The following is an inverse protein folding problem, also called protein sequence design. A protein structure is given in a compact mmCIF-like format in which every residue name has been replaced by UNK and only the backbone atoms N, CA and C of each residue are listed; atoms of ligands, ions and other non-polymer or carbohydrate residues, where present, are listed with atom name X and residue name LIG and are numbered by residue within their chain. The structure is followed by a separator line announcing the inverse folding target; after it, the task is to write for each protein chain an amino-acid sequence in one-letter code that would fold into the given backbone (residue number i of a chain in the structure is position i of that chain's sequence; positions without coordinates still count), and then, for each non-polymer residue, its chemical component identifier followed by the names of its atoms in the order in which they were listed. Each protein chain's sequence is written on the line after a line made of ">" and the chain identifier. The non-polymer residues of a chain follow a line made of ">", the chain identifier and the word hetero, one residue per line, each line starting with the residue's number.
data_IF_909896988891
#
_entry.id   IF_909896988891
#
_cell.length_a   1.000
_cell.length_b   1.000
_cell.length_c   1.000
_cell.angle_alpha   90.00
_cell.angle_beta   90.00
_cell.angle_gamma   90.00
#
_symmetry.space_group_name_H-M   'P 1'
#
loop_
_entity.id
_entity.type
_entity.pdbx_description
1 polymer ?
#
# COMPACT_ATOMS: atom_id res chain seq x y z
N UNK A 1 -34.74 16.86 -10.40
CA UNK A 1 -35.76 17.06 -12.29
C UNK A 1 -35.11 15.43 -12.24
N UNK A 2 -36.71 14.53 -13.09
CA UNK A 2 -35.79 13.17 -13.58
C UNK A 2 -35.27 13.08 -15.38
N UNK A 3 -34.51 12.33 -15.42
CA UNK A 3 -33.50 12.10 -16.77
C UNK A 3 -34.86 11.83 -18.02
N UNK A 4 -35.16 12.60 -19.19
CA UNK A 4 -35.64 11.88 -20.21
C UNK A 4 -35.23 10.98 -20.63
N UNK A 5 -36.23 9.85 -20.94
CA UNK A 5 -35.82 8.49 -21.44
C UNK A 5 -36.45 8.66 -22.87
N UNK A 6 -35.53 8.52 -23.91
CA UNK A 6 -36.30 8.04 -25.58
C UNK A 6 -37.14 6.68 -25.34
N UNK A 7 -38.07 6.73 -26.26
CA UNK A 7 -39.48 5.65 -25.81
C UNK A 7 -39.17 5.21 -27.44
N UNK A 8 -39.54 4.09 -27.84
CA UNK A 8 -39.56 3.22 -29.04
C UNK A 8 -40.66 3.64 -29.69
N UNK A 9 -40.92 2.97 -30.99
CA UNK A 9 -42.32 2.58 -31.69
C UNK A 9 -43.05 2.17 -30.96
N UNK A 10 -42.63 0.99 -30.56
CA UNK A 10 -43.46 0.27 -29.37
C UNK A 10 -44.12 0.62 -28.09
N UNK A 11 -43.52 1.70 -27.69
CA UNK A 11 -43.77 2.83 -26.56
C UNK A 11 -43.22 2.09 -25.52
N UNK A 12 -41.73 1.23 -25.81
CA UNK A 12 -40.77 0.57 -24.85
C UNK A 12 -40.13 1.45 -24.12
N UNK A 13 -39.52 1.24 -23.58
CA UNK A 13 -38.09 1.93 -22.69
C UNK A 13 -37.29 1.36 -21.71
N UNK A 14 -35.76 1.67 -22.14
CA UNK A 14 -35.05 0.63 -20.94
C UNK A 14 -33.93 1.93 -21.01
N UNK A 15 -34.19 1.93 -19.53
CA UNK A 15 -33.20 2.35 -18.77
C UNK A 15 -32.38 1.95 -17.24
N UNK A 16 -31.08 2.26 -17.51
CA UNK A 16 -29.76 1.72 -16.69
C UNK A 16 -29.56 2.48 -15.63
N UNK A 17 -29.66 2.07 -14.19
CA UNK A 17 -29.41 3.12 -13.26
C UNK A 17 -28.19 1.94 -12.19
N UNK A 18 -27.82 1.89 -11.63
CA UNK A 18 -26.92 1.71 -10.78
C UNK A 18 -27.22 2.01 -9.43
N UNK A 19 -27.68 1.34 -8.76
CA UNK A 19 -29.02 1.97 -7.46
C UNK A 19 -27.99 1.14 -6.56
N UNK A 20 -27.77 1.55 -5.36
CA UNK A 20 -27.19 1.18 -3.93
C UNK A 20 -28.11 0.05 -3.27
N UNK A 21 -27.49 -0.99 -2.60
CA UNK A 21 -28.94 -1.57 -2.19
C UNK A 21 -29.45 -1.05 -1.33
N UNK A 22 -30.89 -1.90 -0.45
CA UNK A 22 -31.56 -1.17 0.13
C UNK A 22 -33.11 -0.91 -0.56
N UNK A 23 -34.28 -0.54 -0.16
CA UNK A 23 -35.27 -0.01 -0.83
C UNK A 23 -35.07 1.54 -1.50
N UNK A 24 -36.08 1.48 -2.98
CA UNK A 24 -35.80 2.22 -3.93
C UNK A 24 -37.42 2.43 -4.12
N UNK A 25 -37.77 3.47 -4.33
CA UNK A 25 -38.84 3.71 -5.13
C UNK A 25 -38.24 4.57 -6.49
N UNK A 26 -38.58 4.16 -7.53
CA UNK A 26 -38.36 3.98 -9.10
C UNK A 26 -39.62 4.78 -9.52
N UNK A 27 -39.38 6.36 -9.99
CA UNK A 27 -40.75 7.35 -10.49
C UNK A 27 -40.65 7.12 -11.90
N UNK A 28 -41.74 6.97 -12.67
CA UNK A 28 -41.45 6.79 -14.33
C UNK A 28 -43.01 7.89 -14.37
N UNK A 29 -42.47 9.13 -15.04
CA UNK A 29 -44.08 10.14 -15.18
C UNK A 29 -44.16 9.99 -16.69
N UNK A 30 -44.96 9.80 -16.99
CA UNK A 30 -45.38 9.89 -19.03
C UNK A 30 -45.77 11.00 -19.04
N UNK A 31 -45.60 12.17 -19.78
CA UNK A 31 -45.68 13.25 -19.98
C UNK A 31 -46.26 13.40 -20.91
N UNK A 32 -47.10 14.05 -21.45
CA UNK A 32 -47.14 14.40 -22.95
C UNK A 32 -46.61 15.97 -23.21
N UNK A 33 -46.46 16.54 -24.23
CA UNK A 33 -46.23 17.64 -24.61
C UNK A 33 -46.27 19.04 -23.96
N UNK A 34 -47.75 19.11 -23.64
CA UNK A 34 -47.51 20.31 -22.51
C UNK A 34 -47.96 19.77 -21.00
N UNK A 35 -47.05 18.41 -21.25
CA UNK A 35 -46.67 18.65 -19.43
C UNK A 35 -47.54 17.69 -18.29
N UNK A 36 -48.64 17.65 -18.82
CA UNK A 36 -49.66 16.71 -18.14
C UNK A 36 -49.37 15.02 -18.82
N UNK A 37 -49.56 14.32 -17.64
CA UNK A 37 -49.66 12.95 -17.63
C UNK A 37 -49.51 12.03 -16.27
N UNK A 38 -49.39 10.85 -16.57
CA UNK A 38 -49.17 9.82 -15.26
C UNK A 38 -48.30 9.81 -14.91
N UNK A 39 -47.98 9.86 -13.14
CA UNK A 39 -46.58 9.19 -12.39
C UNK A 39 -47.37 7.57 -11.90
N UNK A 40 -46.12 6.96 -12.47
CA UNK A 40 -45.91 5.33 -11.97
C UNK A 40 -44.90 5.46 -10.89
N UNK A 41 -45.00 4.71 -9.70
CA UNK A 41 -44.33 4.60 -8.88
C UNK A 41 -44.06 2.97 -8.90
N UNK A 42 -43.56 2.26 -8.78
CA UNK A 42 -42.36 0.94 -8.53
C UNK A 42 -41.82 1.07 -7.41
N UNK A 43 -42.07 0.36 -5.74
CA UNK A 43 -40.72 0.17 -5.42
C UNK A 43 -40.02 -1.15 -5.33
N UNK A 44 -38.71 -0.78 -5.81
CA UNK A 44 -37.62 -1.74 -5.72
C UNK A 44 -37.10 -2.18 -4.21
N UNK A 45 -37.21 -3.40 -4.07
CA UNK A 45 -35.99 -3.86 -2.75
C UNK A 45 -34.74 -4.35 -2.92
N UNK A 46 -34.09 -3.74 -3.69
CA UNK A 46 -32.38 -4.71 -3.96
C UNK A 46 -31.63 -5.10 -2.87
N UNK A 47 -31.98 -6.73 -2.77
CA UNK A 47 -31.29 -7.20 -1.82
C UNK A 47 -29.93 -6.76 -1.18
N UNK A 48 -29.46 -6.89 -0.68
CA UNK A 48 -27.94 -6.52 -0.06
C UNK A 48 -27.31 -7.94 0.12
N UNK A 49 -26.78 -8.11 -0.64
CA UNK A 49 -25.84 -9.32 -0.59
C UNK A 49 -24.59 -9.13 0.45
N UNK A 50 -24.82 -9.63 1.46
CA UNK A 50 -23.77 -9.06 2.73
C UNK A 50 -22.31 -10.13 2.69
N UNK A 51 -22.41 -10.37 1.52
CA UNK A 51 -21.79 -11.92 1.59
C UNK A 51 -20.82 -12.39 0.10
N UNK A 52 -19.83 -11.80 -0.36
CA UNK A 52 -19.22 -12.04 -1.46
C UNK A 52 -17.95 -12.77 -1.32
N UNK A 53 -18.14 -14.59 -1.56
CA UNK A 53 -16.80 -15.43 -1.83
C UNK A 53 -17.11 -15.66 -2.80
N UNK A 54 -15.52 -16.27 -3.62
CA UNK A 54 -15.17 -17.09 -4.27
C UNK A 54 -13.51 -18.17 -4.36
N UNK A 55 -13.85 -19.26 -4.28
CA UNK A 55 -13.25 -20.17 -3.92
C UNK A 55 -12.46 -21.56 -5.77
N UNK A 56 -11.47 -21.87 -5.17
CA UNK A 56 -10.80 -22.23 -6.43
C UNK A 56 -10.25 -23.67 -5.68
N UNK A 57 -10.25 -25.00 -5.94
CA UNK A 57 -9.40 -26.25 -5.48
C UNK A 57 -8.52 -26.70 -6.77
N UNK A 58 -7.49 -27.07 -7.18
CA UNK A 58 -6.63 -27.70 -8.00
C UNK A 58 -6.44 -28.55 -7.44
N UNK A 59 -6.41 -30.46 -8.15
CA UNK A 59 -5.19 -31.41 -7.45
C UNK A 59 -4.88 -32.10 -8.49
N UNK A 60 -3.90 -31.85 -8.82
CA UNK A 60 -3.03 -33.09 -9.47
C UNK A 60 -2.40 -34.16 -9.05
N UNK A 61 -2.62 -35.43 -10.17
CA UNK A 61 -2.06 -37.00 -9.60
C UNK A 61 -1.65 -36.87 -10.98
N UNK A 62 0.04 -36.99 -10.38
CA UNK A 62 0.75 -37.75 -11.60
C UNK A 62 1.50 -39.04 -11.45
N UNK A 63 1.30 -39.64 -11.54
CA UNK A 63 2.59 -41.49 -11.76
C UNK A 63 3.43 -41.16 -12.85
N UNK A 64 4.80 -41.00 -12.57
CA UNK A 64 5.67 -41.27 -13.50
C UNK A 64 6.13 -42.83 -13.40
N UNK A 65 6.46 -43.41 -14.10
CA UNK A 65 7.10 -44.36 -14.60
C UNK A 65 8.58 -44.74 -15.25
N UNK A 66 9.63 -44.86 -14.22
CA UNK A 66 10.96 -44.92 -14.94
C UNK A 66 11.69 -46.31 -15.30
N UNK A 67 12.33 -46.00 -16.49
CA UNK A 67 13.21 -47.77 -16.26
C UNK A 67 14.07 -47.53 -16.35
N UNK A 68 15.37 -47.66 -15.50
CA UNK A 68 16.73 -47.87 -16.09
C UNK A 68 16.73 -47.50 -14.32
N UNK A 69 18.51 -47.30 -13.80
CA UNK A 69 18.59 -46.81 -13.06
C UNK A 69 18.65 -45.22 -12.50
N UNK A 70 16.81 -45.31 -11.55
CA UNK A 70 16.59 -44.18 -10.91
C UNK A 70 17.35 -43.71 -10.06
N UNK A 71 18.31 -44.17 -9.33
CA UNK A 71 19.14 -43.91 -8.18
C UNK A 71 20.15 -43.02 -8.49
N UNK A 72 20.49 -43.35 -9.66
CA UNK A 72 21.14 -41.42 -10.42
C UNK A 72 20.34 -40.50 -10.51
N UNK A 73 19.27 -40.33 -10.25
CA UNK A 73 18.03 -39.08 -10.78
C UNK A 73 17.56 -38.32 -9.08
N UNK A 74 18.09 -39.37 -8.10
CA UNK A 74 18.04 -39.17 -6.77
C UNK A 74 19.29 -38.15 -6.47
N UNK A 75 19.04 -37.11 -5.66
CA UNK A 75 20.03 -36.52 -5.12
C UNK A 75 20.20 -37.13 -4.01
N UNK A 76 21.22 -37.12 -2.91
CA UNK A 76 21.64 -37.69 -1.80
C UNK A 76 20.40 -37.77 -0.91
N UNK A 77 19.63 -36.70 -0.81
CA UNK A 77 19.00 -35.97 0.46
C UNK A 77 16.93 -35.51 -0.56
N UNK A 78 16.79 -35.96 -1.26
CA UNK A 78 15.91 -36.04 -2.19
C UNK A 78 14.74 -36.93 -1.23
N UNK A 79 13.73 -36.47 -0.53
CA UNK A 79 12.54 -37.20 0.15
C UNK A 79 11.11 -37.68 -1.31
N UNK A 80 11.46 -37.00 -2.53
CA UNK A 80 11.12 -37.27 -3.44
C UNK A 80 10.49 -38.23 -4.02
N UNK A 81 9.33 -39.27 -3.49
CA UNK A 81 8.85 -40.23 -4.09
C UNK A 81 8.49 -39.79 -5.68
N UNK A 82 9.67 -40.66 -6.75
CA UNK A 82 9.57 -40.48 -8.12
C UNK A 82 8.06 -40.92 -9.22
N UNK A 83 7.60 -42.16 -8.35
CA UNK A 83 6.69 -43.11 -8.72
C UNK A 83 5.30 -42.10 -8.25
N UNK A 84 4.70 -41.47 -7.74
CA UNK A 84 3.38 -40.79 -7.75
C UNK A 84 3.87 -39.38 -7.02
N UNK A 85 3.24 -38.13 -7.31
CA UNK A 85 3.33 -36.81 -7.31
C UNK A 85 1.83 -36.38 -7.19
N UNK A 86 1.20 -35.60 -6.09
CA UNK A 86 0.41 -34.97 -5.44
C UNK A 86 0.49 -33.67 -5.48
N UNK A 87 0.05 -33.01 -6.25
CA UNK A 87 0.10 -31.32 -6.08
C UNK A 87 -1.26 -30.77 -6.02
N UNK A 88 -1.16 -29.68 -5.29
CA UNK A 88 -2.55 -28.61 -5.28
C UNK A 88 -2.52 -27.85 -5.40
N UNK A 89 -3.72 -26.65 -5.37
CA UNK A 89 -4.03 -25.45 -5.15
C UNK A 89 -5.33 -25.18 -4.76
N UNK A 90 -5.22 -24.62 -3.69
CA UNK A 90 -6.29 -23.50 -2.61
C UNK A 90 -6.07 -22.34 -2.85
N UNK A 91 -7.34 -21.75 -3.36
CA UNK A 91 -7.39 -20.35 -3.55
C UNK A 91 -8.95 -19.75 -2.93
N UNK A 92 -9.23 -19.02 -2.12
CA UNK A 92 -10.21 -18.12 -1.92
C UNK A 92 -10.02 -16.80 -1.48
N UNK A 93 -11.40 -16.51 -1.88
CA UNK A 93 -11.31 -14.99 -1.47
C UNK A 93 -12.88 -14.57 -0.59
N UNK A 94 -12.98 -13.70 0.67
CA UNK A 94 -13.88 -13.75 1.48
C UNK A 94 -14.00 -12.22 1.62
N UNK A 95 -15.52 -11.87 0.69
CA UNK A 95 -15.74 -9.92 1.51
C UNK A 95 -17.35 -10.21 1.95
N UNK A 96 -17.50 -9.68 3.06
CA UNK A 96 -18.24 -9.56 3.78
C UNK A 96 -19.01 -9.09 5.29
N UNK A 97 -20.21 -8.84 5.36
CA UNK A 97 -20.32 -7.95 6.64
C UNK A 97 -20.81 -8.89 7.43
N UNK A 98 -20.74 -8.70 8.84
CA UNK A 98 -21.29 -10.04 9.81
C UNK A 98 -21.61 -8.71 11.21
N UNK A 99 -22.86 -9.03 11.28
CA UNK A 99 -23.67 -8.38 12.55
C UNK A 99 -24.03 -6.83 11.83
N UNK A 100 -24.35 -5.94 12.69
CA UNK A 100 -24.49 -4.75 12.21
C UNK A 100 -23.39 -3.31 11.61
N UNK A 101 -22.03 -3.99 12.12
CA UNK A 101 -20.83 -3.25 11.97
C UNK A 101 -19.56 -3.85 11.37
N UNK A 102 -19.40 -5.24 11.33
CA UNK A 102 -18.09 -5.51 11.22
C UNK A 102 -17.97 -5.75 9.53
N UNK A 103 -17.11 -5.92 9.25
CA UNK A 103 -16.84 -6.38 7.99
C UNK A 103 -15.48 -6.98 7.81
N UNK A 104 -15.51 -8.18 7.24
CA UNK A 104 -14.17 -9.14 6.95
C UNK A 104 -13.71 -8.63 5.34
N UNK A 105 -12.08 -9.07 5.32
CA UNK A 105 -11.79 -8.98 3.87
C UNK A 105 -10.76 -10.03 4.05
N UNK A 106 -11.13 -11.20 3.91
CA UNK A 106 -9.72 -12.31 3.64
C UNK A 106 -9.51 -13.00 2.19
N UNK A 107 -8.10 -13.50 1.88
CA UNK A 107 -7.87 -14.18 1.07
C UNK A 107 -7.02 -14.82 1.71
N UNK A 108 -6.25 -16.14 0.53
CA UNK A 108 -5.56 -17.20 0.67
C UNK A 108 -5.47 -17.92 -0.65
N UNK A 109 -4.20 -18.08 -0.91
CA UNK A 109 -3.69 -18.53 -1.86
C UNK A 109 -2.32 -19.67 -1.45
N UNK A 110 -2.31 -21.20 -1.31
CA UNK A 110 -1.62 -21.83 -1.01
C UNK A 110 -0.32 -21.86 -2.09
N UNK A 111 -0.61 -21.45 -3.49
CA UNK A 111 0.32 -21.86 -4.80
C UNK A 111 -0.01 -23.28 -5.34
N UNK A 112 0.81 -23.53 -6.14
CA UNK A 112 0.41 -24.84 -6.88
C UNK A 112 1.95 -25.86 -6.06
N UNK A 113 1.21 -26.74 -5.90
CA UNK A 113 2.54 -27.42 -5.15
C UNK A 113 2.09 -28.82 -4.23
N UNK A 114 3.05 -29.61 -3.86
CA UNK A 114 2.87 -30.40 -2.72
C UNK A 114 1.64 -30.46 -1.87
N UNK A 115 0.55 -31.75 -2.23
CA UNK A 115 -0.52 -31.27 -0.67
C UNK A 115 -0.03 -31.40 0.88
N UNK A 116 1.05 -32.02 0.82
CA UNK A 116 1.38 -32.11 1.97
C UNK A 116 2.06 -30.82 2.69
N UNK A 117 2.65 -30.12 2.07
CA UNK A 117 3.33 -29.03 2.03
C UNK A 117 2.24 -27.83 1.66
N UNK A 118 1.15 -27.87 1.23
CA UNK A 118 -0.22 -26.50 1.01
C UNK A 118 -0.06 -25.79 2.28
N UNK A 119 -0.13 -26.01 3.69
CA UNK A 119 -0.29 -25.30 4.52
C UNK A 119 1.11 -24.96 5.18
N UNK A 120 2.59 -25.33 4.67
CA UNK A 120 3.44 -25.11 5.64
C UNK A 120 4.09 -23.86 5.27
N UNK A 121 4.33 -22.87 6.40
CA UNK A 121 4.70 -21.55 6.25
C UNK A 121 3.45 -20.30 5.71
N UNK A 122 2.18 -20.97 6.08
CA UNK A 122 0.97 -20.22 5.19
C UNK A 122 1.16 -18.67 6.09
N UNK A 123 1.87 -18.26 7.16
CA UNK A 123 1.74 -17.05 7.40
C UNK A 123 3.25 -16.57 6.96
N UNK A 124 4.05 -17.09 6.86
CA UNK A 124 5.29 -16.01 5.99
C UNK A 124 5.29 -15.73 5.00
N UNK A 125 6.46 -15.30 4.18
CA UNK A 125 6.69 -14.73 2.99
C UNK A 125 6.72 -15.91 2.16
N UNK A 126 6.09 -15.52 1.14
CA UNK A 126 5.86 -16.39 -0.04
C UNK A 126 7.44 -16.09 -1.19
N UNK A 127 8.70 -16.95 -1.13
CA UNK A 127 9.62 -16.93 -2.44
C UNK A 127 9.15 -16.48 -3.78
N UNK A 128 7.71 -16.68 -3.61
CA UNK A 128 6.94 -16.48 -5.37
C UNK A 128 6.71 -15.43 -5.28
N UNK A 129 6.56 -14.54 -4.14
CA UNK A 129 6.08 -13.38 -4.29
C UNK A 129 6.08 -12.81 -5.51
N UNK A 130 7.68 -12.47 -5.55
CA UNK A 130 7.86 -11.53 -6.92
C UNK A 130 7.51 -12.37 -8.35
N UNK A 131 7.18 -13.33 -8.64
CA UNK A 131 6.91 -13.76 -9.56
C UNK A 131 5.43 -13.23 -10.09
N UNK A 132 5.07 -13.43 -8.55
CA UNK A 132 3.01 -13.12 -9.46
C UNK A 132 3.17 -11.29 -9.54
N UNK A 133 4.05 -10.88 -8.73
CA UNK A 133 3.81 -9.17 -9.40
C UNK A 133 4.51 -9.16 -10.70
N UNK A 134 4.98 -9.88 -11.38
CA UNK A 134 5.70 -10.51 -12.99
C UNK A 134 4.20 -10.86 -13.41
N UNK A 135 3.78 -11.07 -13.16
CA UNK A 135 2.54 -11.69 -13.92
C UNK A 135 1.82 -10.70 -14.98
N UNK A 136 1.60 -10.75 -16.37
CA UNK A 136 1.13 -9.48 -17.25
C UNK A 136 0.02 -9.93 -16.71
N UNK A 137 -0.90 -10.83 -16.36
CA UNK A 137 -2.47 -10.47 -16.23
C UNK A 137 -2.86 -9.63 -15.26
N UNK A 138 -1.53 -8.56 -14.33
CA UNK A 138 -1.83 -7.82 -13.16
C UNK A 138 -1.22 -6.74 -13.82
N UNK A 139 -0.41 -6.18 -14.60
CA UNK A 139 -0.08 -5.34 -14.93
C UNK A 139 -0.43 -4.47 -16.09
N UNK A 140 -1.11 -5.58 -17.19
CA UNK A 140 -1.69 -4.59 -18.89
C UNK A 140 -3.48 -4.94 -18.21
N UNK A 141 -3.72 -3.71 -18.45
CA UNK A 141 -4.76 -3.05 -18.37
C UNK A 141 -5.73 -3.84 -19.75
N UNK A 142 -6.67 -4.40 -19.74
CA UNK A 142 -7.41 -4.59 -20.97
C UNK A 142 -7.74 -3.67 -21.63
N UNK A 143 -7.69 -3.77 -23.12
CA UNK A 143 -7.68 -3.04 -24.57
C UNK A 143 -9.03 -1.88 -23.89
N UNK A 144 -8.41 -0.51 -23.66
CA UNK A 144 -9.93 0.36 -23.82
C UNK A 144 -10.39 0.67 -22.57
N UNK A 145 -10.06 -0.21 -21.19
CA UNK A 145 -10.35 -0.27 -19.95
C UNK A 145 -9.62 1.10 -19.63
N UNK A 146 -10.14 1.82 -18.76
CA UNK A 146 -9.45 3.09 -17.54
C UNK A 146 -9.41 2.52 -16.56
N UNK A 147 -9.56 1.31 -16.28
CA UNK A 147 -9.75 1.09 -14.75
C UNK A 147 -8.60 0.39 -14.02
N UNK A 148 -8.02 0.86 -13.10
CA UNK A 148 -7.17 0.54 -12.16
C UNK A 148 -7.27 -0.82 -11.07
N UNK A 149 -6.33 -1.87 -11.44
CA UNK A 149 -6.58 -3.11 -10.63
C UNK A 149 -6.28 -2.86 -8.95
N UNK A 150 -7.16 -2.61 -8.46
CA UNK A 150 -6.64 -2.18 -6.91
C UNK A 150 -7.03 -3.52 -6.16
N UNK A 151 -5.43 -4.19 -5.82
CA UNK A 151 -5.27 -5.68 -4.91
C UNK A 151 -6.11 -5.67 -4.01
N UNK A 152 -7.07 -5.91 -3.37
CA UNK A 152 -8.04 -6.16 -2.37
C UNK A 152 -7.68 -7.02 -1.08
N UNK A 153 -6.65 -7.81 -1.38
CA UNK A 153 -6.10 -8.61 -0.39
C UNK A 153 -4.36 -8.74 -0.76
N UNK A 154 -3.68 -7.23 -0.92
CA UNK A 154 -2.62 -7.47 -0.66
C UNK A 154 -1.68 -8.04 0.44
N UNK A 155 -1.14 -9.42 -0.28
CA UNK A 155 0.27 -10.04 0.79
C UNK A 155 1.07 -11.03 0.04
N UNK A 156 2.42 -10.23 0.08
CA UNK A 156 3.60 -10.94 -0.01
C UNK A 156 3.63 -12.49 0.56
N UNK A 157 2.65 -13.22 1.64
CA UNK A 157 2.49 -14.00 2.23
C UNK A 157 1.09 -15.02 1.40
N UNK A 158 1.08 -16.32 1.76
CA UNK A 158 -0.26 -17.16 1.30
C UNK A 158 -1.56 -16.49 1.99
N UNK A 159 -1.58 -15.70 2.50
CA UNK A 159 -2.74 -15.33 3.33
C UNK A 159 -2.62 -13.62 3.61
N UNK A 160 -4.24 -13.51 3.39
CA UNK A 160 -4.19 -12.06 3.98
C UNK A 160 -5.58 -12.12 4.81
N UNK A 161 -6.01 -11.38 5.76
CA UNK A 161 -7.35 -11.09 6.35
C UNK A 161 -7.14 -9.43 6.75
N UNK A 162 -8.34 -8.71 6.96
CA UNK A 162 -8.97 -7.55 7.21
C UNK A 162 -10.23 -7.44 8.09
N UNK A 163 -10.32 -7.15 9.27
CA UNK A 163 -11.50 -7.19 10.61
C UNK A 163 -11.76 -5.93 10.59
N UNK A 164 -12.67 -5.24 10.19
CA UNK A 164 -12.98 -3.74 10.12
C UNK A 164 -14.25 -3.24 10.67
N UNK A 165 -14.36 -2.45 11.51
CA UNK A 165 -15.49 -2.10 12.27
C UNK A 165 -15.33 -0.14 12.12
N UNK A 166 -16.43 0.43 11.95
CA UNK A 166 -16.06 2.17 10.62
C UNK A 166 -14.89 1.86 10.70
N UNK A 167 -13.84 2.98 11.36
CA UNK A 167 -12.32 3.08 11.10
C UNK A 167 -11.37 2.33 11.76
N UNK A 168 -11.96 1.72 12.72
CA UNK A 168 -11.51 0.52 13.67
C UNK A 168 -10.90 -0.41 12.38
N UNK A 169 -9.85 -1.03 13.06
CA UNK A 169 -9.31 -2.35 11.90
C UNK A 169 -8.61 -3.26 12.70
N UNK A 170 -7.92 -4.91 12.60
CA UNK A 170 -6.94 -5.42 12.51
C UNK A 170 -6.77 -6.02 10.92
N UNK A 171 -5.52 -6.22 10.73
CA UNK A 171 -5.45 -6.98 9.52
C UNK A 171 -4.12 -7.73 9.76
N UNK A 172 -3.73 -8.58 9.12
CA UNK A 172 -2.69 -9.25 8.76
C UNK A 172 -2.37 -9.22 7.02
N UNK A 173 -1.02 -9.01 6.44
CA UNK A 173 -1.01 -9.07 5.30
C UNK A 173 0.11 -7.63 4.87
N UNK A 174 0.18 -7.12 4.02
CA UNK A 174 1.02 -6.18 3.62
C UNK A 174 0.20 -4.79 3.73
N UNK A 175 0.94 -3.89 4.47
CA UNK A 175 0.53 -2.30 5.01
C UNK A 175 1.57 -1.65 5.01
N UNK A 176 1.31 -0.31 4.51
CA UNK A 176 1.99 0.89 4.73
C UNK A 176 1.84 1.88 6.02
N UNK A 177 2.64 2.00 6.68
CA UNK A 177 2.72 2.65 7.79
C UNK A 177 3.44 4.36 8.02
N UNK A 178 2.72 4.98 8.08
CA UNK A 178 2.80 6.49 8.22
C UNK A 178 2.72 7.26 9.08
N UNK A 179 3.42 7.56 10.33
CA UNK A 179 3.77 8.27 11.81
C UNK A 179 3.73 9.55 11.09
N UNK A 180 3.34 10.26 11.07
CA UNK A 180 3.89 11.98 10.96
C UNK A 180 3.34 12.66 12.08
N UNK A 181 2.61 12.34 12.81
CA UNK A 181 2.63 13.15 14.11
C UNK A 181 3.37 13.61 14.70
N UNK A 182 4.96 13.13 15.28
CA UNK A 182 5.92 13.59 15.40
C UNK A 182 6.69 13.87 14.43
N UNK A 183 7.26 15.28 14.48
CA UNK A 183 8.44 16.01 13.23
C UNK A 183 9.42 15.09 13.90
N UNK A 184 10.47 14.83 14.78
CA UNK A 184 11.46 14.47 15.15
C UNK A 184 11.79 13.10 14.86
N UNK A 185 10.24 11.81 14.91
CA UNK A 185 10.18 10.93 15.03
C UNK A 185 9.07 10.12 13.56
N UNK A 186 9.36 10.26 12.78
CA UNK A 186 8.67 9.93 11.46
C UNK A 186 9.26 8.78 10.57
N UNK A 187 7.77 7.73 11.00
CA UNK A 187 8.25 5.96 10.15
C UNK A 187 7.21 6.25 9.05
N UNK A 188 7.61 5.98 7.82
CA UNK A 188 6.92 5.88 6.87
C UNK A 188 7.59 4.52 6.14
N UNK A 189 6.70 3.13 6.46
CA UNK A 189 7.65 2.02 5.87
C UNK A 189 6.33 1.15 5.42
N UNK A 190 6.73 0.63 4.42
CA UNK A 190 5.76 -1.16 3.92
C UNK A 190 5.68 -2.43 4.59
N UNK A 191 5.35 -2.89 5.32
CA UNK A 191 5.47 -3.65 5.89
C UNK A 191 4.70 -5.34 5.84
N UNK A 192 5.14 -6.05 5.82
CA UNK A 192 3.93 -7.64 6.24
C UNK A 192 4.16 -8.14 7.49
N UNK A 193 2.86 -8.12 7.91
CA UNK A 193 2.81 -9.09 9.05
C UNK A 193 1.46 -8.26 10.03
N UNK A 194 1.23 -7.99 10.88
CA UNK A 194 -0.08 -7.78 11.79
C UNK A 194 0.03 -6.13 11.96
N UNK A 195 -1.53 -5.46 11.55
CA UNK A 195 -1.80 -3.76 11.73
C UNK A 195 -2.49 -3.82 12.35
N UNK A 196 -2.94 -3.20 13.54
CA UNK A 196 -3.90 -2.92 14.17
C UNK A 196 -3.84 -0.94 14.21
N UNK A 197 -5.52 -0.44 14.29
CA UNK A 197 -5.77 0.74 14.13
C UNK A 197 -6.78 0.99 15.00
N UNK A 198 -7.05 1.77 16.53
CA UNK A 198 -8.35 1.99 16.99
C UNK A 198 -8.25 3.66 17.26
N UNK A 199 -9.46 4.23 17.13
CA UNK A 199 -9.76 5.33 17.31
C UNK A 199 -11.03 5.09 18.42
N UNK A 200 -11.25 6.20 19.13
CA UNK A 200 -12.27 6.30 20.11
C UNK A 200 -13.87 7.32 18.88
N UNK A 201 -14.78 7.05 19.19
CA UNK A 201 -16.14 7.65 18.78
C UNK A 201 -16.06 8.91 19.15
N UNK A 202 -15.58 9.26 20.65
CA UNK A 202 -15.14 10.76 21.15
C UNK A 202 -14.60 11.31 20.61
N UNK A 203 -14.81 12.69 19.98
CA UNK A 203 -14.06 13.61 19.83
C UNK A 203 -14.12 14.84 20.51
N UNK A 204 -12.56 15.64 20.37
CA UNK A 204 -12.70 17.51 20.61
C UNK A 204 -13.55 17.67 20.01
N UNK A 205 -14.13 19.50 21.05
CA UNK A 205 -14.69 20.68 20.08
C UNK A 205 -14.17 20.86 18.71
N UNK A 206 -12.96 20.66 18.16
CA UNK A 206 -11.88 20.83 17.07
C UNK A 206 -12.55 19.47 16.28
N UNK A 207 -12.72 18.71 16.85
CA UNK A 207 -13.16 17.54 15.62
C UNK A 207 -12.14 15.99 15.34
N UNK A 208 -11.18 16.48 16.09
CA UNK A 208 -9.94 15.44 16.64
C UNK A 208 -10.41 14.42 18.13
N UNK A 209 -10.27 13.17 16.90
CA UNK A 209 -10.30 11.88 18.00
C UNK A 209 -9.95 11.97 19.40
N UNK A 210 -10.34 11.84 20.65
CA UNK A 210 -9.80 11.52 21.68
C UNK A 210 -8.49 10.36 21.81
N UNK A 211 -8.64 9.40 21.52
CA UNK A 211 -7.78 7.97 21.24
C UNK A 211 -7.73 7.61 20.08
N UNK A 212 -6.25 8.24 19.45
CA UNK A 212 -6.17 7.23 18.58
C UNK A 212 -4.63 6.27 18.76
N UNK A 213 -4.69 5.22 18.04
CA UNK A 213 -3.82 3.90 18.86
C UNK A 213 -4.07 3.21 17.37
N UNK A 214 -2.34 3.02 17.01
CA UNK A 214 -2.08 2.31 15.84
C UNK A 214 -0.63 1.67 16.41
N UNK A 215 -0.93 0.25 16.29
CA UNK A 215 0.14 -1.00 16.49
C UNK A 215 0.71 -1.66 15.05
N UNK A 216 1.87 -2.29 15.31
CA UNK A 216 1.61 -3.46 14.51
C UNK A 216 2.75 -3.79 14.91
N UNK A 217 3.30 -5.54 14.49
CA UNK A 217 4.64 -6.22 14.45
C UNK A 217 4.63 -6.95 12.92
N UNK A 218 5.34 -7.01 12.23
CA UNK A 218 5.89 -7.05 11.19
C UNK A 218 7.17 -7.42 11.10
N UNK A 219 7.42 -8.55 9.92
CA UNK A 219 8.85 -8.96 9.16
C UNK A 219 8.85 -7.96 8.05
N UNK A 220 10.00 -7.15 8.32
CA UNK A 220 10.35 -5.77 7.23
C UNK A 220 10.91 -7.01 6.62
N UNK A 221 10.33 -7.73 5.28
CA UNK A 221 10.80 -7.91 4.08
C UNK A 221 11.87 -7.05 2.92
N UNK A 222 11.76 -5.69 3.54
CA UNK A 222 12.38 -5.01 2.39
C UNK A 222 13.69 -4.05 3.54
N UNK A 223 14.34 -3.46 2.86
CA UNK A 223 15.55 -2.82 3.31
C UNK A 223 15.89 -1.50 2.69
N UNK A 224 15.55 -0.31 3.91
CA UNK A 224 15.58 0.66 3.68
C UNK A 224 16.59 1.29 2.80
N UNK A 225 16.86 1.82 1.75
CA UNK A 225 17.77 2.50 1.38
C UNK A 225 17.55 3.99 1.01
N UNK A 226 19.05 4.51 0.58
CA UNK A 226 19.12 6.48 0.11
C UNK A 226 19.94 6.19 -0.78
N UNK A 227 19.32 6.87 -1.74
CA UNK A 227 21.14 7.22 -3.16
C UNK A 227 20.39 8.53 -3.35
N UNK A 228 21.29 9.42 -4.08
CA UNK A 228 21.45 10.52 -4.38
C UNK A 228 22.13 10.83 -5.79
N UNK A 229 21.44 11.34 -6.43
CA UNK A 229 22.47 11.21 -7.95
C UNK A 229 22.44 13.03 -8.01
N UNK A 230 23.47 13.37 -8.78
CA UNK A 230 24.02 14.56 -8.79
C UNK A 230 23.02 14.95 -10.43
N UNK A 231 22.24 16.02 -10.60
CA UNK A 231 21.50 16.41 -11.98
C UNK A 231 22.97 16.73 -12.82
N UNK A 232 21.99 15.82 -13.82
CA UNK A 232 23.30 15.56 -15.10
C UNK A 232 22.39 16.30 -16.63
N UNK A 233 21.14 17.17 -16.38
CA UNK A 233 20.45 17.53 -17.68
C UNK A 233 19.41 16.52 -17.98
N UNK A 234 19.01 15.47 -17.78
CA UNK A 234 18.72 14.03 -17.87
C UNK A 234 17.80 13.78 -17.02
N UNK A 235 16.63 13.13 -17.58
CA UNK A 235 14.93 12.74 -16.86
C UNK A 235 15.56 11.19 -16.41
N UNK A 236 16.56 10.23 -16.88
CA UNK A 236 16.31 8.99 -16.24
C UNK A 236 17.83 8.71 -15.45
N UNK A 237 17.10 7.82 -14.20
CA UNK A 237 17.66 7.70 -13.58
C UNK A 237 17.97 5.98 -12.93
N UNK A 238 18.82 5.41 -12.80
CA UNK A 238 18.45 3.83 -12.34
C UNK A 238 19.12 4.30 -10.57
N UNK A 239 18.28 3.24 -10.00
CA UNK A 239 18.66 2.95 -8.54
C UNK A 239 19.73 1.96 -8.37
N UNK A 240 20.46 1.93 -7.60
CA UNK A 240 21.41 0.45 -7.15
C UNK A 240 20.73 -0.57 -6.96
N UNK A 241 19.52 -0.62 -6.44
CA UNK A 241 18.74 -1.88 -6.27
C UNK A 241 17.46 -2.33 -6.64
N UNK A 242 17.16 -3.39 -7.47
CA UNK A 242 15.83 -3.45 -7.99
C UNK A 242 14.71 -4.05 -7.08
N UNK A 243 13.66 -4.32 -7.41
CA UNK A 243 12.67 -4.75 -6.54
C UNK A 243 12.22 -3.80 -5.64
N UNK A 244 12.52 -2.69 -6.18
CA UNK A 244 11.50 -1.21 -5.03
C UNK A 244 10.00 -1.92 -4.43
N UNK A 245 10.39 -1.61 -3.28
CA UNK A 245 8.79 -2.10 -2.77
C UNK A 245 7.59 -0.93 -3.15
N UNK A 246 6.75 -0.89 -4.05
CA UNK A 246 5.84 -0.21 -4.40
C UNK A 246 5.37 0.62 -3.49
N UNK A 247 5.60 2.27 -3.64
CA UNK A 247 4.72 2.88 -2.78
C UNK A 247 5.83 3.21 -1.77
N UNK A 248 6.99 2.68 -1.55
CA UNK A 248 7.41 2.96 -0.41
C UNK A 248 8.64 4.29 -0.57
N UNK A 249 9.18 4.79 -1.82
CA UNK A 249 9.53 5.45 -2.52
C UNK A 249 9.52 7.19 -2.08
N UNK A 250 10.53 8.00 -1.80
CA UNK A 250 10.29 8.94 -1.58
C UNK A 250 11.47 10.12 -2.58
N UNK A 251 11.07 10.68 -3.33
CA UNK A 251 11.79 11.25 -4.39
C UNK A 251 11.78 12.52 -4.02
N UNK A 252 13.23 13.39 -4.15
CA UNK A 252 12.70 15.08 -3.93
C UNK A 252 14.13 14.99 -4.52
N UNK A 253 14.07 16.78 -5.15
CA UNK A 253 15.38 17.49 -4.94
C UNK A 253 15.97 18.21 -4.04
N UNK A 254 17.08 18.55 -3.99
CA UNK A 254 18.10 19.00 -2.89
C UNK A 254 18.75 20.30 -3.37
N UNK A 255 18.75 21.00 -3.47
CA UNK A 255 19.82 21.95 -3.89
C UNK A 255 20.07 22.79 -2.69
N UNK A 256 21.66 22.41 -3.64
CA UNK A 256 23.40 22.21 -2.21
C UNK A 256 24.12 23.64 -2.72
N UNK A 257 24.36 24.48 -1.41
CA UNK A 257 24.98 25.42 -1.94
C UNK A 257 26.96 24.93 -2.09
N UNK A 258 27.20 25.11 -3.31
CA UNK A 258 28.68 24.54 -4.18
C UNK A 258 29.58 24.60 -2.98
N UNK A 259 29.62 25.94 -2.55
CA UNK A 259 30.82 25.91 -1.55
C UNK A 259 30.73 24.97 0.22
N UNK A 260 29.77 25.16 0.52
CA UNK A 260 29.24 24.82 1.67
C UNK A 260 28.82 23.07 1.70
N UNK A 261 28.12 22.79 0.91
CA UNK A 261 27.54 20.96 0.88
C UNK A 261 26.18 21.26 1.08
N UNK A 262 25.36 22.67 2.05
CA UNK A 262 24.59 22.75 2.48
C UNK A 262 22.97 22.76 1.75
N UNK A 263 22.43 22.15 2.27
CA UNK A 263 21.01 22.51 1.61
C UNK A 263 20.08 23.18 1.83
N UNK A 264 20.05 24.37 0.55
CA UNK A 264 19.19 25.70 0.36
C UNK A 264 17.77 25.59 -0.26
N UNK A 265 17.54 24.30 -0.67
CA UNK A 265 16.15 24.02 -1.45
C UNK A 265 15.74 22.79 -1.00
N UNK A 266 14.56 22.61 -0.80
CA UNK A 266 14.15 21.06 -0.93
C UNK A 266 13.10 21.13 -2.32
N UNK A 267 12.71 20.29 -3.24
CA UNK A 267 11.11 20.21 -3.56
C UNK A 267 11.06 18.61 -3.44
N UNK A 268 9.93 18.44 -3.22
CA UNK A 268 9.68 17.22 -3.10
C UNK A 268 8.61 16.60 -4.52
N UNK A 269 8.89 15.26 -5.10
CA UNK A 269 8.25 15.02 -6.14
C UNK A 269 7.11 14.01 -6.00
N UNK A 270 6.46 14.37 -6.80
CA UNK A 270 4.54 13.46 -6.51
C UNK A 270 5.09 12.53 -8.15
N UNK A 271 4.43 11.39 -7.24
CA UNK A 271 4.29 10.17 -7.97
C UNK A 271 3.13 10.81 -9.13
N UNK A 272 3.80 10.16 -10.42
CA UNK A 272 2.44 10.37 -11.67
C UNK A 272 2.68 11.30 -12.26
N UNK A 273 2.98 12.67 -11.66
CA UNK A 273 2.99 13.63 -11.99
C UNK A 273 4.66 14.25 -12.22
N UNK A 274 5.32 14.26 -11.49
CA UNK A 274 6.33 14.59 -11.52
C UNK A 274 7.44 13.55 -11.90
N UNK A 275 7.58 12.16 -11.69
CA UNK A 275 8.16 10.97 -11.96
C UNK A 275 7.27 9.82 -12.21
N UNK A 276 7.92 9.34 -13.22
CA UNK A 276 7.38 7.70 -12.96
C UNK A 276 8.62 6.91 -12.61
N UNK A 277 7.98 5.77 -12.26
CA UNK A 277 9.16 4.40 -11.86
C UNK A 277 8.44 3.27 -12.07
N UNK A 278 9.87 2.39 -12.38
CA UNK A 278 9.63 1.23 -12.54
C UNK A 278 10.23 0.33 -11.34
N UNK A 279 9.63 -0.49 -10.83
CA UNK A 279 9.82 -0.85 -9.42
C UNK A 279 10.42 -2.40 -9.16
N UNK A 280 10.09 -2.81 -10.67
CA UNK A 280 11.02 -4.01 -11.07
C UNK A 280 12.36 -3.71 -11.01
N UNK A 281 12.77 -2.75 -12.31
CA UNK A 281 13.76 -2.59 -12.38
C UNK A 281 14.55 -1.40 -11.72
N UNK A 282 14.44 -0.86 -10.56
CA UNK A 282 14.46 0.63 -10.20
C UNK A 282 14.90 1.54 -10.68
N UNK A 283 13.80 2.09 -11.94
CA UNK A 283 14.46 3.00 -12.87
C UNK A 283 13.56 3.91 -12.89
N UNK A 284 13.58 5.37 -12.39
CA UNK A 284 12.96 6.31 -12.26
C UNK A 284 12.75 7.35 -13.44
N UNK A 285 12.34 7.90 -14.14
CA UNK A 285 11.62 8.73 -15.33
C UNK A 285 11.32 10.00 -14.79
N UNK A 286 12.00 10.86 -14.48
CA UNK A 286 11.17 12.33 -14.40
C UNK A 286 10.67 13.01 -15.27
N UNK A 287 9.79 13.56 -15.24
CA UNK A 287 8.50 14.28 -16.09
C UNK A 287 9.70 15.94 -16.55
N UNK A 288 10.33 16.77 -15.68
CA UNK A 288 10.61 17.37 -16.62
C UNK A 288 12.32 16.78 -16.00
N UNK A 289 13.57 17.07 -17.02
CA UNK A 289 14.83 16.88 -16.82
C UNK A 289 15.66 18.01 -15.42
N UNK A 290 16.43 17.28 -14.76
CA UNK A 290 17.09 17.88 -13.36
C UNK A 290 18.37 18.51 -14.41
N UNK A 291 18.46 19.53 -14.17
CA UNK A 291 19.79 20.13 -14.44
C UNK A 291 20.65 20.05 -13.25
N UNK A 292 22.21 20.24 -13.59
CA UNK A 292 23.35 19.98 -12.88
C UNK A 292 23.47 21.26 -12.04
N UNK A 293 22.98 22.25 -12.33
CA UNK A 293 22.74 23.91 -11.82
C UNK A 293 21.71 24.33 -11.34
N UNK A 294 21.25 25.00 -10.57
CA UNK A 294 20.11 25.74 -10.32
C UNK A 294 20.26 27.14 -10.01
N UNK A 295 19.68 28.21 -11.11
CA UNK A 295 20.27 29.77 -11.20
C UNK A 295 19.08 30.04 -9.93
N UNK A 296 19.41 31.11 -8.75
CA UNK A 296 18.36 31.59 -8.29
C UNK A 296 17.83 32.80 -8.62
N UNK A 297 18.48 33.48 -9.91
CA UNK A 297 18.38 34.06 -10.81
C UNK A 297 17.81 34.66 -11.80
N UNK A 298 16.61 34.73 -11.97
CA UNK A 298 15.47 34.69 -13.37
C UNK A 298 15.96 35.79 -14.54
N UNK A 299 17.46 36.40 -13.94
CA UNK A 299 17.11 37.82 -14.97
C UNK A 299 18.20 37.95 -15.77
N UNK A 300 19.69 37.24 -15.36
CA UNK A 300 20.72 37.16 -16.85
C UNK A 300 21.52 36.07 -16.21
N UNK A 301 21.18 34.79 -17.33
CA UNK A 301 22.65 33.94 -17.44
C UNK A 301 23.55 34.73 -17.95
N UNK A 302 24.68 34.21 -16.72
CA UNK A 302 25.99 34.83 -17.16
C UNK A 302 26.96 32.74 -15.88
N UNK A 303 26.91 32.53 -17.18
CA UNK A 303 27.76 30.78 -17.11
C UNK A 303 27.21 29.94 -16.58
N UNK A 304 27.51 28.91 -17.73
CA UNK A 304 26.80 27.51 -17.10
C UNK A 304 27.71 26.95 -15.81
N UNK A 305 28.66 27.22 -15.18
CA UNK A 305 29.14 26.85 -13.76
C UNK A 305 28.89 27.58 -12.79
N UNK A 306 28.20 28.86 -12.76
CA UNK A 306 27.36 29.20 -11.51
C UNK A 306 26.27 28.73 -11.35
N UNK A 307 25.72 28.43 -10.08
CA UNK A 307 24.96 27.95 -9.14
C UNK A 307 24.66 27.26 -8.34
N UNK A 308 23.82 26.95 -7.12
CA UNK A 308 23.72 26.01 -6.45
C UNK A 308 23.48 24.44 -7.30
N UNK A 309 24.19 23.09 -6.77
CA UNK A 309 23.95 21.85 -7.42
C UNK A 309 22.65 21.39 -6.55
N UNK A 310 22.01 20.48 -7.90
CA UNK A 310 21.25 19.85 -8.16
C UNK A 310 21.52 18.86 -7.92
N UNK A 311 20.99 17.72 -6.82
CA UNK A 311 20.41 16.26 -6.19
C UNK A 311 19.25 16.08 -6.54
N UNK A 312 18.81 14.78 -6.98
CA UNK A 312 17.92 13.42 -7.28
C UNK A 312 18.11 12.94 -5.62
N UNK A 313 17.36 13.14 -4.57
CA UNK A 313 17.33 12.00 -3.62
C UNK A 313 16.25 11.42 -3.21
N UNK A 314 16.70 9.84 -3.27
CA UNK A 314 15.69 8.75 -3.71
C UNK A 314 15.78 8.22 -1.92
N UNK A 315 15.22 7.86 -1.10
CA UNK A 315 14.64 7.17 -0.58
C UNK A 315 13.82 5.82 -0.68
N UNK A 316 13.92 5.13 -0.53
CA UNK A 316 13.11 3.35 -0.72
C UNK A 316 13.02 2.52 0.09
N UNK A 317 12.41 1.77 -0.02
CA UNK A 317 13.13 -0.11 0.71
C UNK A 317 12.58 -1.13 -0.90
N UNK A 318 13.28 -1.91 -0.08
CA UNK A 318 13.77 -2.93 -1.87
C UNK A 318 13.50 -4.40 -1.29
N UNK A 319 13.71 -5.05 -1.95
CA UNK A 319 13.66 -7.16 -1.53
C UNK A 319 14.73 -7.11 -1.57
N UNK A 320 15.92 -7.16 -1.31
CA UNK A 320 17.12 -7.76 -0.95
C UNK A 320 16.84 -9.77 -1.80
N UNK A 321 17.36 -10.16 -2.69
CA UNK A 321 16.90 -11.25 -3.61
C UNK A 321 16.87 -12.28 -2.95
N UNK A 322 17.76 -13.44 -2.87
CA UNK A 322 17.73 -14.69 -1.79
C UNK A 322 17.85 -14.49 -0.82
N UNK A 323 18.21 -13.56 0.02
CA UNK A 323 18.52 -13.97 0.95
C UNK A 323 17.48 -13.24 2.30
N UNK A 324 17.06 -14.24 3.34
CA UNK A 324 16.02 -13.98 4.45
C UNK A 324 16.63 -13.60 5.24
N UNK A 325 15.79 -12.27 5.43
CA UNK A 325 16.12 -11.32 6.35
C UNK A 325 15.39 -11.72 7.49
N UNK A 326 15.83 -12.36 8.37
CA UNK A 326 15.57 -12.50 9.90
C UNK A 326 15.59 -11.57 10.65
N UNK A 327 14.28 -10.70 10.68
CA UNK A 327 13.67 -9.11 11.18
C UNK A 327 12.50 -9.21 11.70
N UNK A 328 12.17 -8.46 13.04
CA UNK A 328 11.16 -7.96 13.37
C UNK A 328 11.02 -6.80 13.46
N UNK A 329 10.57 -6.26 13.14
CA UNK A 329 9.63 -4.74 13.38
C UNK A 329 8.96 -5.08 14.31
N UNK A 330 8.50 -4.08 15.46
CA UNK A 330 7.41 -3.44 16.18
C UNK A 330 7.65 -2.21 16.49
N UNK A 331 6.28 -1.75 16.55
CA UNK A 331 5.98 -0.05 16.81
C UNK A 331 4.57 0.56 17.26
N UNK A 332 4.14 1.37 17.06
CA UNK A 332 3.02 2.37 17.29
C UNK A 332 3.21 3.58 17.58
N UNK A 333 1.66 4.03 17.50
CA UNK A 333 1.78 5.55 18.40
C UNK A 333 0.37 5.21 18.62
N UNK A 334 0.55 6.14 19.98
CA UNK A 334 -0.68 6.31 20.54
C UNK A 334 -0.86 7.82 21.17
N UNK A 335 -2.28 8.35 20.99
CA UNK A 335 -2.28 9.52 21.00
C UNK A 335 -3.68 9.95 21.99
N UNK A 336 -3.70 10.77 22.99
CA UNK A 336 -4.86 11.07 23.98
C UNK A 336 -4.88 12.54 24.00
N UNK A 337 -6.02 12.63 24.11
CA UNK A 337 -6.49 14.18 24.22
C UNK A 337 -7.32 14.69 25.68
N UNK A 338 -6.33 15.04 26.67
CA UNK A 338 -7.20 15.14 28.14
C UNK A 338 -8.08 16.57 27.43
N UNK A 339 -9.39 15.98 27.68
CA UNK A 339 -10.41 17.47 27.48
C UNK A 339 -9.97 17.88 25.83
N UNK A 340 -9.78 19.11 25.49
CA UNK A 340 -10.29 19.42 24.10
C UNK A 340 -8.99 20.35 23.90
N UNK A 341 -7.68 21.05 24.80
CA UNK A 341 -6.51 21.43 25.18
C UNK A 341 -5.60 20.66 25.37
N UNK A 342 -5.50 19.25 25.80
CA UNK A 342 -4.18 18.81 25.78
C UNK A 342 -4.01 17.34 25.22
N UNK A 343 -2.95 17.66 24.10
CA UNK A 343 -2.64 16.00 23.55
C UNK A 343 -1.61 15.39 24.66
N UNK A 344 -0.97 14.43 24.34
CA UNK A 344 -0.26 13.73 24.89
C UNK A 344 0.16 12.83 23.67
N UNK A 345 0.98 12.75 22.91
CA UNK A 345 1.02 11.07 22.17
C UNK A 345 2.80 10.72 22.24
N UNK A 346 2.67 9.01 22.15
CA UNK A 346 3.65 8.54 22.37
C UNK A 346 4.37 8.07 20.83
N UNK A 347 5.68 8.13 20.72
CA UNK A 347 5.59 6.91 19.17
C UNK A 347 6.67 5.95 19.52
N UNK A 348 6.85 4.69 18.92
CA UNK A 348 7.92 3.51 19.12
C UNK A 348 8.45 3.07 18.52
N UNK A 349 9.00 2.89 17.68
CA UNK A 349 9.49 1.97 16.29
C UNK A 349 10.79 1.14 16.74
N UNK A 350 10.49 -0.31 17.04
CA UNK A 350 12.00 -1.02 16.98
C UNK A 350 11.98 -1.98 15.83
N UNK A 351 13.39 -2.38 15.28
CA UNK A 351 13.89 -3.03 14.33
C UNK A 351 14.63 -4.00 14.95
N UNK A 352 14.37 -4.93 15.21
CA UNK A 352 15.40 -6.42 15.56
C UNK A 352 15.77 -6.92 14.20
N UNK A 353 17.18 -6.75 14.14
CA UNK A 353 17.96 -7.21 13.17
C UNK A 353 19.24 -8.01 13.68
N UNK A 354 19.63 -9.31 13.42
CA UNK A 354 20.83 -9.84 13.98
C UNK A 354 21.94 -9.02 13.56
N UNK A 355 21.98 -7.85 12.80
CA UNK A 355 23.52 -7.22 12.81
C UNK A 355 22.96 -5.69 12.75
N UNK A 356 22.09 -5.19 13.26
CA UNK A 356 21.57 -4.22 12.87
C UNK A 356 20.27 -3.53 13.80
N UNK A 357 20.00 -3.71 14.87
CA UNK A 357 19.23 -3.10 16.31
C UNK A 357 19.23 -1.78 16.03
N UNK A 358 17.91 -1.34 15.47
CA UNK A 358 17.53 0.19 15.29
C UNK A 358 16.06 0.08 16.58
N UNK A 359 16.16 1.25 17.04
CA UNK A 359 15.28 1.83 17.91
C UNK A 359 15.00 3.18 17.89
N UNK A 360 13.83 3.82 17.83
CA UNK A 360 13.49 5.39 17.69
C UNK A 360 12.20 5.24 18.58
N UNK A 361 12.41 6.15 19.83
CA UNK A 361 11.22 6.26 20.64
C UNK A 361 10.99 7.48 20.95
N UNK A 362 9.41 8.40 20.89
CA UNK A 362 9.41 9.51 20.90
C UNK A 362 8.20 9.89 21.92
N UNK A 363 7.89 10.91 22.15
CA UNK A 363 6.95 11.23 23.44
C UNK A 363 6.54 13.02 22.68
N UNK A 364 5.61 13.50 22.43
CA UNK A 364 5.04 14.60 22.24
C UNK A 364 3.75 15.38 23.11
N UNK A 365 3.83 16.88 23.01
CA UNK A 365 2.46 17.39 24.32
C UNK A 365 1.97 18.18 22.96
N UNK A 366 1.07 18.52 22.59
CA UNK A 366 0.54 19.30 22.44
C UNK A 366 -0.55 20.66 23.39
N UNK A 367 -0.20 21.85 23.73
CA UNK A 367 -1.45 22.80 24.36
C UNK A 367 -1.80 23.47 23.28
N UNK A 368 -3.17 23.35 23.46
CA UNK A 368 -3.77 24.12 22.09
C UNK A 368 -5.02 25.24 23.24
N UNK A 369 -5.05 26.48 22.56
CA UNK A 369 -5.50 27.27 23.13
C UNK A 369 -7.29 27.58 22.39
N UNK A 370 -6.68 27.51 21.29
CA UNK A 370 -7.60 27.56 19.92
C UNK A 370 -7.13 26.81 18.85
N UNK A 371 -8.22 26.49 17.93
CA UNK A 371 -7.89 26.19 16.33
C UNK A 371 -6.46 26.65 15.74
N UNK A 372 -6.23 28.07 16.11
CA UNK A 372 -5.12 28.98 15.44
C UNK A 372 -4.04 29.00 16.73
N UNK A 373 -4.45 28.99 17.80
CA UNK A 373 -3.22 29.02 19.11
C UNK A 373 -3.02 27.87 19.11
N UNK A 374 -1.59 27.36 19.27
CA UNK A 374 -1.43 25.89 20.20
C UNK A 374 0.30 26.51 20.47
N UNK A 375 0.56 25.73 20.87
CA UNK A 375 2.04 25.00 21.51
C UNK A 375 2.64 23.60 21.51
N UNK A 376 3.25 23.28 21.01
CA UNK A 376 3.76 21.85 20.40
C UNK A 376 5.38 20.98 21.08
N UNK A 377 5.65 21.02 22.00
CA UNK A 377 6.42 20.29 22.12
C UNK A 377 7.03 18.94 22.26
N UNK A 378 8.01 18.44 21.75
CA UNK A 378 8.24 17.15 20.99
C UNK A 378 9.70 16.84 21.65
N UNK A 379 9.88 15.22 22.14
CA UNK A 379 11.22 14.72 22.22
C UNK A 379 11.55 13.35 21.81
N UNK A 380 12.17 13.46 20.82
CA UNK A 380 12.99 11.99 20.55
C UNK A 380 14.42 11.55 20.68
N UNK A 381 14.10 10.11 20.62
CA UNK A 381 15.58 9.00 20.68
C UNK A 381 15.63 8.39 19.86
N UNK A 382 16.79 8.26 18.91
CA UNK A 382 16.82 7.12 18.02
C UNK A 382 18.20 6.47 19.14
N UNK A 383 18.23 4.68 18.73
CA UNK A 383 19.72 4.29 18.85
C UNK A 383 19.78 3.54 18.02
N UNK A 384 20.88 2.81 17.54
CA UNK A 384 21.13 2.15 16.08
C UNK A 384 22.25 2.32 15.46
N UNK A 385 22.55 1.42 14.47
CA UNK A 385 23.68 1.80 13.32
C UNK A 385 22.68 2.96 12.15
N UNK A 386 23.79 3.70 12.07
CA UNK A 386 23.20 4.88 11.12
C UNK A 386 23.81 4.47 9.87
N UNK A 387 23.34 3.87 8.43
CA UNK A 387 23.95 3.55 7.61
C UNK A 387 24.58 4.99 7.08
N UNK A 388 26.42 4.78 7.67
CA UNK A 388 27.07 6.16 7.00
C UNK A 388 26.90 6.23 5.36
N UNK A 389 26.83 7.29 4.89
CA UNK A 389 26.66 8.04 3.38
C UNK A 389 27.21 7.04 2.79
#
# INVERSE_FOLDING_TARGET
>A
AGRPIPVDETGSFVSEEILPAGAHTVEVAVLDQEGAGELYLRDLELEQNDWFYVGMANLTFAENSFSGPADLLQGENSDTDIDSDLDGRLAFFVNGKFGEHWKVTAGADTNEGPVDSLFSNFMEKSPDALFRRIDPDYYYPTFGDDSTVQEMTPSMGKFYVRLARGDDFGQWGNFKVGYMNNELAQVDRGLYGANFHFETEAATEFGEKKLVADLFAAEPGTVGTREEFRGTGGSLYFLQRQDVLAGSERVRIEIRDKASGIVTGVVNLVPAMDYDIDYLQGRILLTNPLSSNVDDSLLVRTDAVSGDEAYLVVRYEYTPGFDDIDAVATGGQVSYWFGDHVKLGVTSNVNDQDDSDSSMNAADMTLRYSAGSWFKLQQARSEGLVALP
#
